data_IF_881187296651
#
_entry.id   IF_881187296651
#
_cell.length_a   1.000
_cell.length_b   1.000
_cell.length_c   1.000
_cell.angle_alpha   90.00
_cell.angle_beta   90.00
_cell.angle_gamma   90.00
#
_symmetry.space_group_name_H-M   'P 1'
#
loop_
_entity.id
_entity.type
_entity.pdbx_description
1 polymer ?
#
# COMPACT_ATOMS: atom_id res chain seq x y z
N UNK A 1 -0.80 -20.53 -2.60
CA UNK A 1 -2.27 -20.40 -2.12
C UNK A 1 -1.97 -18.08 -2.49
N UNK A 2 -2.62 -17.58 -3.33
CA UNK A 2 -2.79 -16.09 -3.03
C UNK A 2 -2.74 -15.38 -1.38
N UNK A 3 -2.44 -14.48 -1.83
CA UNK A 3 -2.67 -13.58 -0.61
C UNK A 3 -3.47 -13.77 0.44
N UNK A 4 -5.05 -13.61 0.10
CA UNK A 4 -6.51 -13.36 0.25
C UNK A 4 -6.96 -14.82 1.12
N UNK A 5 -6.27 -15.98 0.48
CA UNK A 5 -6.40 -17.10 1.03
C UNK A 5 -5.62 -17.56 2.45
N UNK A 6 -3.79 -16.75 1.86
CA UNK A 6 -3.28 -16.88 3.18
C UNK A 6 -3.72 -16.29 4.54
N UNK A 7 -4.25 -14.62 4.50
CA UNK A 7 -4.33 -13.97 5.37
C UNK A 7 -5.76 -14.35 5.95
N UNK A 8 -6.65 -15.12 4.59
CA UNK A 8 -8.00 -15.15 5.62
C UNK A 8 -7.80 -16.53 6.58
N UNK A 9 -6.78 -17.43 6.03
CA UNK A 9 -6.71 -18.76 6.92
C UNK A 9 -5.54 -18.38 8.34
N UNK A 10 -5.18 -17.19 8.22
CA UNK A 10 -4.40 -17.07 9.40
C UNK A 10 -3.00 -17.40 9.09
N UNK A 11 -2.37 -17.80 8.16
CA UNK A 11 -1.04 -17.74 7.71
C UNK A 11 -0.55 -16.66 7.51
N UNK A 12 1.11 -16.96 8.21
CA UNK A 12 2.03 -16.32 7.81
C UNK A 12 2.69 -15.41 6.66
N UNK A 13 1.73 -14.07 6.19
CA UNK A 13 2.30 -13.71 5.08
C UNK A 13 3.20 -12.66 4.75
N UNK A 14 3.84 -12.98 3.73
CA UNK A 14 4.99 -12.33 3.06
C UNK A 14 4.80 -12.10 1.87
N UNK A 15 5.10 -10.40 2.30
CA UNK A 15 4.83 -9.31 1.02
C UNK A 15 5.91 -8.77 0.75
N UNK A 16 6.91 -8.72 -1.07
CA UNK A 16 7.62 -7.75 -1.26
C UNK A 16 6.70 -6.37 -1.61
N UNK A 17 7.70 -5.51 -1.76
CA UNK A 17 7.47 -4.09 -2.40
C UNK A 17 8.36 -3.55 -3.38
N UNK A 18 7.56 -3.29 -5.09
CA UNK A 18 8.34 -3.05 -5.69
C UNK A 18 7.52 -1.65 -6.42
N UNK A 19 8.73 -0.26 -7.08
CA UNK A 19 8.35 0.70 -7.38
C UNK A 19 8.75 0.95 -9.25
N UNK A 20 7.03 1.08 -9.70
CA UNK A 20 7.62 0.86 -11.41
C UNK A 20 8.57 1.97 -11.79
N UNK A 21 9.13 1.83 -12.87
CA UNK A 21 9.97 2.46 -13.31
C UNK A 21 10.18 3.66 -13.63
N UNK A 22 11.09 5.18 -13.52
CA UNK A 22 10.53 6.40 -14.25
C UNK A 22 11.29 6.25 -15.72
N UNK A 23 10.61 5.54 -16.69
CA UNK A 23 10.32 5.41 -17.89
C UNK A 23 9.60 3.80 -18.37
N UNK A 24 9.81 3.51 -19.26
CA UNK A 24 8.83 2.46 -20.01
C UNK A 24 10.25 1.32 -19.89
N UNK A 25 11.17 1.15 -19.55
CA UNK A 25 11.79 -0.10 -19.30
C UNK A 25 11.45 -0.86 -18.07
N UNK A 26 10.76 -2.24 -17.62
CA UNK A 26 10.23 -3.12 -17.01
C UNK A 26 11.38 -3.71 -16.72
N UNK A 27 12.57 -4.36 -16.97
CA UNK A 27 13.36 -5.26 -16.94
C UNK A 27 14.05 -5.54 -15.79
N UNK A 28 14.30 -4.85 -14.56
CA UNK A 28 14.65 -4.37 -13.33
C UNK A 28 13.77 -4.64 -12.63
N UNK A 29 12.21 -4.43 -12.85
CA UNK A 29 11.36 -5.01 -11.94
C UNK A 29 11.19 -6.80 -12.37
N UNK A 30 11.36 -6.91 -13.76
CA UNK A 30 11.04 -8.39 -13.84
C UNK A 30 12.50 -9.13 -13.56
N UNK A 31 13.88 -8.76 -13.24
CA UNK A 31 14.55 -9.12 -12.65
C UNK A 31 13.95 -9.42 -10.98
N UNK A 32 13.76 -8.27 -10.14
CA UNK A 32 13.18 -8.36 -9.10
C UNK A 32 12.47 -9.66 -8.34
N UNK A 33 11.03 -9.36 -9.63
CA UNK A 33 10.47 -10.46 -9.69
C UNK A 33 10.52 -11.96 -9.49
N UNK A 34 11.75 -12.03 -10.38
CA UNK A 34 12.16 -13.65 -10.91
C UNK A 34 12.53 -13.84 -9.33
N UNK A 35 13.57 -12.83 -8.90
CA UNK A 35 14.26 -13.48 -7.42
C UNK A 35 13.28 -13.15 -6.14
N UNK A 36 12.07 -13.44 -6.20
CA UNK A 36 11.25 -13.41 -5.29
C UNK A 36 10.00 -14.29 -5.29
N UNK A 37 10.19 -14.64 -6.59
CA UNK A 37 9.11 -16.11 -6.93
C UNK A 37 8.96 -16.53 -6.19
N UNK A 38 8.20 -17.75 -5.74
CA UNK A 38 7.88 -18.45 -4.61
C UNK A 38 8.54 -18.50 -3.08
N UNK A 39 8.85 -16.79 -3.05
CA UNK A 39 9.39 -16.37 -1.79
C UNK A 39 8.54 -15.24 -0.96
N UNK A 40 7.32 -15.30 -1.72
CA UNK A 40 6.43 -14.16 -1.40
C UNK A 40 5.31 -14.33 -1.81
N UNK A 41 4.14 -14.01 -0.72
CA UNK A 41 2.83 -14.76 -0.99
C UNK A 41 1.88 -13.21 -1.83
N UNK A 42 2.36 -12.32 -2.22
CA UNK A 42 2.29 -11.22 -3.10
C UNK A 42 3.44 -9.87 -3.19
N UNK A 43 2.96 -9.09 -3.99
CA UNK A 43 3.91 -7.62 -4.06
C UNK A 43 3.15 -6.43 -4.51
N UNK A 44 3.14 -5.67 -3.56
CA UNK A 44 2.95 -4.61 -3.74
C UNK A 44 3.62 -3.06 -4.48
N UNK A 45 2.72 -3.05 -5.20
CA UNK A 45 3.48 -2.28 -6.60
C UNK A 45 3.29 -0.38 -6.08
N UNK A 46 4.01 0.40 -6.03
CA UNK A 46 4.09 1.62 -5.76
C UNK A 46 2.99 2.49 -6.90
N UNK A 47 2.72 3.40 -5.82
CA UNK A 47 1.87 4.11 -7.09
C UNK A 47 2.31 6.11 -7.02
N UNK A 48 3.58 6.28 -7.69
CA UNK A 48 3.84 7.10 -8.12
C UNK A 48 4.26 7.89 -6.79
N UNK A 49 5.43 7.06 -6.17
CA UNK A 49 6.03 7.20 -4.49
C UNK A 49 6.62 8.22 -4.55
N UNK A 50 6.35 8.91 -3.32
CA UNK A 50 6.90 10.22 -3.00
C UNK A 50 6.46 11.65 -3.56
N UNK A 51 5.29 11.25 -4.39
CA UNK A 51 4.75 11.96 -5.21
C UNK A 51 5.64 12.36 -6.83
N UNK A 52 6.38 11.66 -6.72
CA UNK A 52 7.58 11.19 -8.21
C UNK A 52 6.97 10.76 -9.74
N UNK A 53 7.05 11.54 -10.48
CA UNK A 53 6.97 10.71 -12.04
C UNK A 53 7.25 9.30 -12.36
N UNK A 54 6.90 8.06 -12.28
CA UNK A 54 6.75 6.82 -12.73
C UNK A 54 5.71 6.66 -13.86
N UNK A 55 5.66 4.55 -14.04
CA UNK A 55 4.79 4.51 -14.33
C UNK A 55 3.91 4.30 -13.57
N UNK A 56 2.52 4.09 -13.68
CA UNK A 56 1.46 3.89 -13.12
C UNK A 56 1.81 2.63 -11.93
N UNK A 57 0.76 1.99 -11.01
CA UNK A 57 1.18 1.08 -10.43
C UNK A 57 0.32 -0.20 -11.00
N UNK A 58 -0.41 0.41 -12.12
CA UNK A 58 -1.85 -1.05 -12.79
C UNK A 58 -0.44 -1.30 -14.27
N UNK A 59 0.35 -0.54 -14.50
CA UNK A 59 1.16 -0.87 -15.45
C UNK A 59 2.26 -1.78 -14.50
N UNK A 60 3.04 -1.53 -13.36
CA UNK A 60 3.97 -2.43 -13.26
C UNK A 60 2.96 -3.88 -12.35
N UNK A 61 1.87 -3.69 -11.63
CA UNK A 61 0.87 -4.86 -11.68
C UNK A 61 0.61 -5.67 -12.80
N UNK A 62 0.63 -5.37 -14.12
CA UNK A 62 0.37 -6.07 -14.91
C UNK A 62 1.70 -6.92 -15.45
N UNK A 63 2.75 -6.20 -15.13
CA UNK A 63 4.04 -7.06 -15.61
C UNK A 63 4.46 -7.93 -14.58
N UNK A 64 3.94 -7.74 -13.40
CA UNK A 64 4.02 -8.82 -11.94
C UNK A 64 3.10 -10.18 -12.54
N UNK A 65 2.12 -9.46 -13.28
CA UNK A 65 0.85 -10.67 -13.58
C UNK A 65 2.05 -11.86 -14.29
N UNK A 66 2.31 -10.88 -15.14
CA UNK A 66 2.78 -11.68 -16.12
C UNK A 66 4.55 -12.55 -16.63
N UNK A 67 4.90 -12.17 -14.71
CA UNK A 67 6.46 -13.06 -14.31
C UNK A 67 5.47 -14.12 -13.50
N UNK A 68 4.22 -14.29 -12.97
CA UNK A 68 3.38 -15.20 -12.39
C UNK A 68 3.40 -14.83 -11.11
N UNK A 69 3.55 -13.63 -10.66
CA UNK A 69 3.43 -12.93 -9.35
C UNK A 69 1.74 -12.20 -8.88
N UNK A 70 1.66 -12.52 -7.99
CA UNK A 70 0.38 -11.47 -7.14
C UNK A 70 0.62 -10.13 -6.97
N UNK A 71 0.08 -9.34 -7.84
CA UNK A 71 0.25 -7.53 -7.41
C UNK A 71 -0.79 -7.64 -6.04
N UNK A 72 -0.25 -6.55 -5.49
CA UNK A 72 -1.12 -5.93 -4.94
C UNK A 72 -0.41 -4.34 -5.13
N UNK A 73 -1.58 -4.02 -6.02
CA UNK A 73 -1.73 -2.47 -6.86
C UNK A 73 -2.25 -1.27 -5.54
N UNK A 74 -1.03 -0.15 -5.70
CA UNK A 74 -1.40 0.80 -4.28
C UNK A 74 -2.01 1.38 -5.53
N UNK A 75 -3.14 2.46 -4.92
CA UNK A 75 -3.97 3.73 -5.70
C UNK A 75 -3.76 4.61 -4.63
N UNK A 76 -3.91 5.81 -5.06
CA UNK A 76 -4.02 6.65 -4.91
C UNK A 76 -4.81 8.33 -5.35
N UNK A 77 -5.60 9.25 -4.05
CA UNK A 77 -6.37 9.88 -4.18
C UNK A 77 -5.16 11.44 -5.06
N UNK A 78 -4.16 11.34 -4.33
CA UNK A 78 -3.34 12.81 -4.65
C UNK A 78 -3.24 13.13 -6.04
N UNK A 79 -3.47 12.56 -6.99
CA UNK A 79 -3.38 12.92 -8.17
C UNK A 79 -5.07 13.14 -9.06
N UNK A 80 -5.87 11.99 -8.56
CA UNK A 80 -6.86 11.35 -9.59
C UNK A 80 -8.13 11.77 -8.86
N UNK A 81 -9.22 12.40 -9.43
CA UNK A 81 -10.93 12.76 -9.56
C UNK A 81 -11.43 11.05 -9.01
N UNK A 82 -13.02 11.41 -8.91
CA UNK A 82 -13.43 9.61 -8.62
C UNK A 82 -13.65 9.35 -9.73
N UNK A 83 -13.83 10.03 -11.09
CA UNK A 83 -13.96 8.93 -12.17
C UNK A 83 -12.64 8.40 -12.59
N UNK A 84 -11.48 9.02 -12.40
CA UNK A 84 -10.20 8.58 -13.16
C UNK A 84 -10.08 7.57 -11.63
N UNK A 85 -10.16 7.39 -10.92
CA UNK A 85 -10.11 6.65 -9.38
C UNK A 85 -11.17 4.99 -10.02
N UNK A 86 -12.39 5.51 -10.16
CA UNK A 86 -13.22 4.00 -10.73
C UNK A 86 -12.61 3.61 -12.24
N UNK A 87 -12.33 4.15 -13.09
CA UNK A 87 -11.85 3.87 -14.54
C UNK A 87 -10.53 2.91 -14.04
N UNK A 88 -9.60 3.63 -13.09
CA UNK A 88 -8.55 2.58 -12.79
C UNK A 88 -8.33 1.03 -12.14
N UNK A 89 -9.62 1.07 -11.27
CA UNK A 89 -10.42 0.22 -10.39
C UNK A 89 -10.88 -1.11 -11.03
N UNK A 90 -11.38 -0.41 -12.05
CA UNK A 90 -12.08 -1.28 -13.34
C UNK A 90 -11.47 -2.09 -13.94
N UNK A 91 -10.38 -0.89 -14.42
CA UNK A 91 -9.12 -1.65 -15.57
C UNK A 91 -8.17 -2.74 -14.55
N UNK A 92 -8.29 -2.54 -13.37
CA UNK A 92 -7.04 -3.49 -12.90
C UNK A 92 -8.10 -4.69 -12.67
N UNK A 93 -9.25 -4.69 -12.39
CA UNK A 93 -9.88 -5.79 -12.38
C UNK A 93 -10.20 -7.12 -13.55
N UNK A 94 -10.40 -5.89 -14.89
CA UNK A 94 -9.91 -6.82 -16.34
C UNK A 94 -9.34 -7.02 -16.78
N UNK A 95 -7.73 -6.44 -15.99
CA UNK A 95 -7.00 -7.49 -16.16
C UNK A 95 -6.63 -8.28 -14.86
N UNK A 96 -7.12 -8.47 -14.38
CA UNK A 96 -7.01 -10.08 -13.38
C UNK A 96 -6.09 -9.33 -11.66
N UNK A 97 -5.97 -8.06 -11.81
CA UNK A 97 -5.71 -7.65 -10.80
C UNK A 97 -6.77 -7.61 -9.58
N UNK A 98 -6.48 -8.31 -8.40
CA UNK A 98 -7.32 -8.55 -7.30
C UNK A 98 -7.38 -7.75 -6.07
N UNK A 99 -5.75 -7.83 -5.59
CA UNK A 99 -5.57 -6.95 -4.29
C UNK A 99 -5.37 -5.24 -4.69
N UNK A 100 -5.63 -4.91 -4.16
CA UNK A 100 -5.59 -3.06 -3.80
C UNK A 100 -5.53 -2.44 -2.43
N UNK A 101 -4.60 -1.37 -2.41
CA UNK A 101 -4.09 -0.80 -1.63
C UNK A 101 -4.77 0.42 -1.63
N UNK A 102 -5.37 1.22 -1.40
CA UNK A 102 -5.98 2.39 -0.70
C UNK A 102 -5.19 3.09 0.03
N UNK A 103 -5.01 4.60 -0.54
CA UNK A 103 -4.01 5.23 0.11
C UNK A 103 -4.55 7.08 -0.26
N UNK A 104 -3.98 7.66 0.45
CA UNK A 104 -4.43 9.35 0.57
C UNK A 104 -3.30 9.17 -0.31
N UNK A 105 -2.18 9.31 -0.48
CA UNK A 105 -0.98 9.63 -1.57
C UNK A 105 -0.39 11.02 -0.53
N UNK A 106 1.16 11.03 -0.82
CA UNK A 106 1.34 12.39 -0.50
C UNK A 106 1.48 13.53 -1.23
N UNK A 107 1.77 14.59 -0.50
CA UNK A 107 1.03 16.19 -1.46
C UNK A 107 2.43 16.26 -2.52
N UNK A 108 1.95 16.53 -3.78
CA UNK A 108 2.66 17.17 -5.12
C UNK A 108 4.10 17.63 -4.36
N UNK A 109 3.99 18.34 -3.80
CA UNK A 109 5.21 19.59 -3.15
C UNK A 109 6.51 18.60 -2.81
N UNK A 110 5.90 17.45 -2.41
CA UNK A 110 7.38 16.80 -1.95
C UNK A 110 8.24 16.11 -2.99
N UNK A 111 7.21 15.87 -4.03
CA UNK A 111 7.64 15.00 -5.17
C UNK A 111 8.92 15.81 -6.58
N UNK A 112 8.81 15.30 -7.27
CA UNK A 112 9.78 16.10 -8.55
C UNK A 112 8.85 16.82 -9.20
N UNK A 113 7.46 17.11 -9.15
CA UNK A 113 6.31 18.12 -9.69
C UNK A 113 6.25 19.23 -8.79
N UNK A 114 6.53 20.11 -8.16
CA UNK A 114 6.42 20.71 -6.62
C UNK A 114 4.94 21.75 -7.33
N UNK A 115 4.69 22.16 -8.54
CA UNK A 115 3.89 22.76 -8.88
C UNK A 115 2.35 22.51 -9.60
N UNK A 116 2.32 21.33 -9.36
CA UNK A 116 1.44 19.66 -10.21
C UNK A 116 0.30 20.15 -9.01
N UNK A 117 -0.53 20.58 -9.24
CA UNK A 117 -2.26 20.78 -8.75
C UNK A 117 -2.31 19.31 -7.99
N UNK A 118 -2.76 19.05 -5.95
CA UNK A 118 -2.91 18.16 -5.85
C UNK A 118 -4.34 17.93 -5.99
N UNK A 119 -5.23 16.75 -6.56
CA UNK A 119 -7.07 16.46 -6.62
C UNK A 119 -7.33 16.54 -5.68
N UNK A 120 -6.79 15.20 -4.56
CA UNK A 120 -7.11 15.09 -3.50
C UNK A 120 -9.18 15.01 -3.43
N UNK A 121 -9.99 14.68 -4.41
CA UNK A 121 -11.35 14.52 -4.58
C UNK A 121 -11.71 13.39 -3.67
N UNK A 122 -10.41 12.24 -3.26
CA UNK A 122 -10.71 10.87 -2.66
C UNK A 122 -9.77 11.46 -1.17
N UNK A 123 -10.02 10.40 -0.42
CA UNK A 123 -8.95 10.20 0.69
C UNK A 123 -8.65 8.57 0.18
N UNK A 124 -8.10 7.86 1.32
CA UNK A 124 -8.01 6.48 1.60
C UNK A 124 -9.52 5.83 1.76
N UNK A 125 -9.98 6.75 2.61
CA UNK A 125 -11.42 5.59 3.05
C UNK A 125 -12.36 5.83 1.69
N UNK A 126 -12.53 7.24 1.12
CA UNK A 126 -13.01 7.18 0.51
C UNK A 126 -13.08 5.99 -1.02
N UNK A 127 -11.77 6.22 -1.28
CA UNK A 127 -11.04 5.04 -2.49
C UNK A 127 -11.47 3.73 -2.17
N UNK A 128 -11.67 3.12 -1.08
CA UNK A 128 -12.17 2.05 -0.39
C UNK A 128 -13.59 1.96 -0.41
N UNK A 129 -14.20 2.64 -0.19
CA UNK A 129 -15.96 2.89 0.09
C UNK A 129 -16.38 3.02 -1.48
N UNK A 130 -15.45 3.26 -2.82
CA UNK A 130 -15.69 3.21 -4.17
C UNK A 130 -15.35 1.93 -4.66
N UNK A 131 -14.11 1.47 -4.31
CA UNK A 131 -13.66 0.12 -5.13
C UNK A 131 -14.91 -1.02 -4.56
N UNK A 132 -15.41 -1.08 -3.02
CA UNK A 132 -16.67 -1.42 -2.45
C UNK A 132 -18.01 -1.62 -3.38
N UNK A 133 -17.78 -0.10 -3.52
CA UNK A 133 -19.25 0.38 -4.32
C UNK A 133 -19.38 -0.72 -5.98
N UNK A 134 -18.17 -0.50 -6.26
CA UNK A 134 -17.57 -1.33 -7.55
C UNK A 134 -17.83 -2.53 -7.35
N UNK A 135 -17.55 -3.18 -6.44
CA UNK A 135 -17.27 -4.63 -6.47
C UNK A 135 -19.21 -5.33 -5.86
N UNK A 136 -20.12 -4.11 -5.22
CA UNK A 136 -21.27 -4.29 -5.56
C UNK A 136 -22.01 -4.50 -7.05
N UNK A 137 -21.22 -4.53 -8.09
CA UNK A 137 -22.00 -4.17 -9.46
C UNK A 137 -22.50 -3.32 -9.95
N UNK A 138 -21.91 -2.11 -9.17
CA UNK A 138 -22.52 -0.41 -9.58
C UNK A 138 -21.43 0.57 -9.74
N UNK A 139 -21.60 1.68 -10.42
CA UNK A 139 -20.63 3.09 -10.32
C UNK A 139 -20.72 3.77 -9.16
N UNK A 140 -20.23 4.96 -8.91
CA UNK A 140 -20.80 5.72 -7.58
C UNK A 140 -22.33 6.15 -8.09
N UNK A 141 -22.38 6.12 -9.34
CA UNK A 141 -24.08 6.95 -9.35
C UNK A 141 -25.21 6.18 -9.56
N UNK A 142 -24.67 4.53 -9.25
CA UNK A 142 -25.55 3.71 -9.12
C UNK A 142 -25.77 2.96 -10.25
N UNK A 143 -25.01 3.31 -11.65
CA UNK A 143 -25.63 2.07 -13.00
C UNK A 143 -24.53 1.61 -12.76
N UNK A 144 -25.32 0.18 -13.58
CA UNK A 144 -25.18 -1.31 -13.33
C UNK A 144 -23.41 -1.25 -14.46
N UNK A 145 -22.64 -2.25 -13.75
CA UNK A 145 -21.39 -2.61 -14.32
C UNK A 145 -21.44 -4.12 -15.52
N UNK A 146 -21.37 -3.83 -16.65
CA UNK A 146 -20.64 -5.25 -17.54
C UNK A 146 -19.45 -5.92 -16.53
N UNK A 147 -20.07 -6.96 -15.60
CA UNK A 147 -19.41 -7.98 -14.75
C UNK A 147 -19.02 -6.97 -13.82
N UNK A 148 -18.84 -7.76 -12.75
CA UNK A 148 -18.80 -7.48 -11.53
C UNK A 148 -17.25 -8.16 -11.32
N UNK A 149 -16.23 -6.55 -10.87
CA UNK A 149 -15.11 -6.84 -9.99
C UNK A 149 -14.75 -7.54 -8.71
N UNK A 150 -14.13 -8.70 -8.00
CA UNK A 150 -13.66 -9.13 -7.37
C UNK A 150 -12.43 -8.47 -6.70
N UNK A 151 -12.31 -7.74 -5.54
CA UNK A 151 -11.43 -7.20 -4.74
C UNK A 151 -10.99 -7.89 -3.49
N UNK A 152 -9.95 -8.20 -2.99
CA UNK A 152 -9.20 -8.22 -1.93
C UNK A 152 -8.50 -6.48 -0.86
N UNK A 153 -9.21 -5.57 -0.18
CA UNK A 153 -9.02 -4.14 -0.21
C UNK A 153 -8.19 -4.23 0.91
N UNK A 154 -6.99 -3.47 0.75
CA UNK A 154 -6.24 -3.37 1.91
C UNK A 154 -6.08 -1.64 1.70
N UNK A 155 -5.35 -1.28 3.15
CA UNK A 155 -5.13 0.00 3.52
C UNK A 155 -4.07 -0.04 4.79
N UNK A 156 -3.53 1.36 4.61
CA UNK A 156 -2.18 1.60 5.32
C UNK A 156 -2.78 2.22 6.90
N UNK A 157 -1.53 1.68 8.03
CA UNK A 157 -1.69 2.37 8.78
C UNK A 157 -0.63 2.75 9.78
N UNK A 158 -0.86 3.55 10.26
CA UNK A 158 1.15 4.22 11.24
C UNK A 158 0.74 4.12 12.94
N UNK A 159 1.42 3.03 13.20
CA UNK A 159 1.19 2.66 14.52
C UNK A 159 2.57 3.55 15.49
N UNK A 160 3.34 4.53 14.84
CA UNK A 160 3.86 5.64 15.87
C UNK A 160 3.15 7.16 15.54
N UNK A 161 2.32 6.77 14.82
CA UNK A 161 1.43 8.32 14.67
C UNK A 161 0.88 8.71 16.21
N UNK A 162 1.44 9.94 16.39
CA UNK A 162 1.20 10.65 17.92
C UNK A 162 -0.04 11.96 17.62
N UNK A 163 -1.27 11.84 17.94
CA UNK A 163 -1.76 10.76 18.92
C UNK A 163 -2.38 9.80 17.94
N UNK A 164 -1.79 7.89 19.20
CA UNK A 164 -2.01 6.61 17.99
C UNK A 164 -3.60 6.48 17.70
N UNK A 165 -4.60 7.28 18.61
CA UNK A 165 -5.81 6.70 18.62
C UNK A 165 -6.59 7.59 17.37
N UNK A 166 -6.08 8.83 16.68
CA UNK A 166 -6.35 9.19 15.53
C UNK A 166 -5.73 8.12 14.28
N UNK A 167 -4.93 7.47 14.47
CA UNK A 167 -5.15 6.61 13.60
C UNK A 167 -5.87 5.22 13.71
N UNK A 168 -6.32 4.62 15.18
CA UNK A 168 -6.79 3.58 14.95
C UNK A 168 -8.40 4.02 14.69
N UNK A 169 -8.60 5.35 14.80
CA UNK A 169 -10.16 5.74 14.24
C UNK A 169 -10.39 5.72 12.97
N UNK A 170 -9.46 6.41 12.15
CA UNK A 170 -9.46 6.27 10.81
C UNK A 170 -9.35 4.89 10.12
N UNK A 171 -8.47 3.69 10.86
CA UNK A 171 -8.34 2.32 10.81
C UNK A 171 -9.46 1.58 10.89
N UNK A 172 -10.36 2.24 11.79
CA UNK A 172 -12.03 1.51 12.09
C UNK A 172 -13.02 2.49 10.87
N UNK A 173 -12.52 3.58 10.22
CA UNK A 173 -13.48 4.14 9.24
C UNK A 173 -13.06 3.30 7.64
N UNK A 174 -11.72 3.33 7.49
CA UNK A 174 -11.22 2.12 6.42
C UNK A 174 -11.68 0.42 6.66
N UNK A 175 -12.48 0.02 7.52
CA UNK A 175 -12.57 -1.59 7.86
C UNK A 175 -14.05 -1.47 7.32
N UNK A 176 -14.51 -0.27 8.26
CA UNK A 176 -16.08 0.07 7.50
C UNK A 176 -16.16 0.39 6.37
N UNK A 177 -15.34 1.06 5.59
CA UNK A 177 -15.50 0.63 4.47
C UNK A 177 -15.00 0.10 3.12
N UNK A 178 -14.51 -0.98 3.76
CA UNK A 178 -14.59 -2.04 2.95
C UNK A 178 -12.79 -3.05 3.32
N UNK A 179 -11.97 -1.97 3.87
CA UNK A 179 -10.51 -3.01 4.11
C UNK A 179 -10.90 -3.97 5.00
N UNK A 180 -9.90 -5.37 4.09
CA UNK A 180 -9.52 -6.47 4.55
C UNK A 180 -8.48 -6.78 5.14
N UNK A 181 -7.40 -5.98 5.12
CA UNK A 181 -5.98 -6.14 6.04
C UNK A 181 -5.61 -4.94 5.61
N UNK A 182 -4.36 -4.80 6.89
CA UNK A 182 -4.00 -3.00 7.06
C UNK A 182 -2.44 -3.86 6.64
N UNK A 183 -1.62 -2.62 6.28
CA UNK A 183 -0.27 -2.67 5.89
C UNK A 183 0.35 -1.30 7.01
N UNK A 184 1.67 -1.98 7.80
CA UNK A 184 2.19 -0.85 8.54
C UNK A 184 3.31 0.37 7.70
N UNK A 185 3.70 1.46 7.97
CA UNK A 185 4.55 1.91 7.59
C UNK A 185 6.24 1.35 8.84
N UNK A 186 7.08 1.53 8.52
CA UNK A 186 8.12 0.68 8.79
C UNK A 186 8.33 1.16 10.23
N UNK A 187 8.37 -0.49 10.75
CA UNK A 187 8.57 -0.93 12.06
C UNK A 187 10.15 -1.13 12.60
N UNK A 188 10.45 -0.36 13.46
CA UNK A 188 12.01 -0.74 14.17
C UNK A 188 11.80 -1.01 15.12
N UNK A 189 10.95 -1.16 16.24
CA UNK A 189 10.59 -1.56 17.33
C UNK A 189 9.60 -2.28 17.63
N UNK A 190 9.60 -3.60 18.27
CA UNK A 190 9.05 -4.43 18.48
C UNK A 190 7.69 -4.01 19.74
N UNK A 191 8.27 -3.59 20.63
CA UNK A 191 7.40 -2.83 21.39
C UNK A 191 6.45 -1.81 21.13
N UNK A 192 6.51 -0.96 19.89
CA UNK A 192 5.88 -0.43 19.28
C UNK A 192 4.78 -0.97 18.74
N UNK A 193 5.01 -2.32 18.19
CA UNK A 193 4.11 -3.00 17.46
C UNK A 193 3.24 -3.78 18.79
N UNK A 194 3.58 -4.44 19.13
CA UNK A 194 2.96 -5.38 20.87
C UNK A 194 1.64 -3.79 21.63
N UNK A 195 2.44 -3.12 21.96
CA UNK A 195 1.47 -1.61 22.21
C UNK A 195 0.09 -1.51 20.96
N UNK A 196 0.72 -1.43 19.91
CA UNK A 196 -0.35 -0.82 18.80
C UNK A 196 -1.36 -2.55 18.60
N UNK A 197 -0.96 -3.67 18.55
CA UNK A 197 -1.65 -4.79 18.53
C UNK A 197 -2.76 -5.20 19.69
N UNK A 198 -2.63 -4.57 21.06
CA UNK A 198 -3.25 -4.90 21.92
C UNK A 198 -4.51 -3.38 22.11
N UNK A 199 -3.93 -2.22 21.48
CA UNK A 199 -5.16 -1.39 21.36
C UNK A 199 -6.22 -1.39 20.19
N UNK A 200 -5.82 -2.28 19.03
CA UNK A 200 -6.95 -3.06 18.25
C UNK A 200 -7.30 -4.26 18.19
N UNK A 201 -6.92 -5.23 19.61
CA UNK A 201 -7.09 -6.83 19.53
C UNK A 201 -8.48 -6.60 19.31
N UNK A 202 -9.78 -5.94 19.91
CA UNK A 202 -11.09 -5.82 19.25
C UNK A 202 -11.33 -5.97 18.03
N UNK A 203 -10.55 -5.36 17.12
CA UNK A 203 -10.79 -5.25 15.86
C UNK A 203 -10.86 -6.55 14.85
N UNK A 204 -11.28 -6.96 14.16
CA UNK A 204 -11.28 -8.44 13.37
C UNK A 204 -10.49 -8.17 11.92
N UNK A 205 -9.39 -7.47 12.11
CA UNK A 205 -8.41 -7.01 11.31
C UNK A 205 -6.93 -7.96 11.03
N UNK A 206 -6.97 -7.79 9.91
CA UNK A 206 -5.49 -8.70 9.36
C UNK A 206 -4.07 -7.88 9.23
N UNK A 207 -2.94 -7.59 10.04
CA UNK A 207 -2.18 -6.44 9.79
C UNK A 207 -0.75 -6.94 9.40
N UNK A 208 -0.25 -6.66 8.35
CA UNK A 208 1.30 -6.88 7.88
C UNK A 208 1.84 -5.86 8.19
N UNK A 209 3.04 -6.20 9.26
CA UNK A 209 3.87 -5.48 9.66
C UNK A 209 4.75 -5.01 8.64
N UNK A 210 5.10 -3.93 8.50
CA UNK A 210 6.10 -3.40 7.06
C UNK A 210 7.53 -3.11 8.09
N UNK A 211 8.61 -3.61 7.04
CA UNK A 211 9.95 -3.75 7.74
C UNK A 211 10.91 -3.30 6.73
N UNK A 212 11.74 -2.23 6.47
CA UNK A 212 12.94 -1.96 5.61
C UNK A 212 14.42 -1.95 5.77
N UNK A 213 14.55 -3.05 5.38
CA UNK A 213 16.24 -3.44 5.48
C UNK A 213 17.11 -2.27 5.35
N UNK A 214 17.92 -2.06 6.64
CA UNK A 214 18.37 -0.59 6.64
C UNK A 214 19.92 -0.99 6.31
N UNK A 215 20.41 -0.22 5.18
CA UNK A 215 21.68 -0.80 4.33
C UNK A 215 23.18 0.24 5.24
N UNK A 216 22.64 1.22 5.78
CA UNK A 216 23.64 1.93 6.52
C UNK A 216 22.95 2.49 7.69
N UNK A 217 23.97 3.27 8.92
CA UNK A 217 23.37 3.85 10.43
C UNK A 217 23.07 5.55 9.02
N UNK A 218 23.65 6.28 8.09
CA UNK A 218 23.16 6.93 7.61
C UNK A 218 21.87 6.96 7.24
N UNK A 219 21.50 5.89 6.37
CA UNK A 219 20.38 5.51 5.87
C UNK A 219 19.33 5.78 6.93
N UNK A 220 19.42 4.97 8.21
CA UNK A 220 18.65 5.13 9.24
C UNK A 220 18.57 6.44 9.63
N UNK A 221 19.54 7.22 9.73
CA UNK A 221 19.44 8.79 9.76
C UNK A 221 18.42 9.69 8.85
N UNK A 222 18.67 9.20 7.95
CA UNK A 222 17.98 9.98 6.75
C UNK A 222 16.71 9.27 7.07
N UNK A 223 15.91 8.46 7.11
CA UNK A 223 14.73 7.78 7.50
C UNK A 223 13.80 8.93 8.77
N UNK A 224 14.87 8.47 9.91
CA UNK A 224 14.22 9.68 11.09
C UNK A 224 14.23 10.95 11.02
N UNK A 225 14.60 11.42 9.73
CA UNK A 225 14.59 13.09 9.90
C UNK A 225 13.52 13.43 8.53
N UNK A 226 13.41 12.17 7.74
CA UNK A 226 12.87 12.83 6.32
C UNK A 226 11.43 12.19 5.96
N UNK A 227 11.43 11.02 6.94
CA UNK A 227 10.08 10.37 6.58
C UNK A 227 9.43 9.94 7.92
N UNK A 228 8.47 11.11 7.40
CA UNK A 228 6.92 10.94 8.76
C UNK A 228 6.74 9.15 8.77
N UNK A 229 6.24 9.25 10.40
CA UNK A 229 5.92 8.16 10.98
C UNK A 229 6.90 7.31 10.97
N UNK A 230 8.11 6.90 10.62
CA UNK A 230 9.23 6.27 11.01
C UNK A 230 10.15 6.60 11.90
N UNK A 231 10.41 5.79 13.12
CA UNK A 231 11.80 5.82 13.18
C UNK A 231 12.42 4.75 13.88
N UNK A 232 13.56 4.64 13.65
CA UNK A 232 14.74 3.59 13.73
C UNK A 232 15.08 4.13 15.08
N UNK A 233 15.42 3.41 16.29
CA UNK A 233 15.70 3.54 17.51
C UNK A 233 17.30 3.60 17.55
N UNK A 234 17.75 4.58 18.17
CA UNK A 234 19.59 4.98 18.35
C UNK A 234 20.30 3.92 18.57
N UNK A 235 19.54 2.70 19.34
CA UNK A 235 20.46 1.46 19.23
C UNK A 235 20.61 0.89 18.56
N UNK A 236 19.62 0.41 17.31
CA UNK A 236 19.93 0.02 15.83
C UNK A 236 20.94 0.65 15.13
N UNK A 237 21.04 2.45 15.51
CA UNK A 237 21.85 2.85 14.28
C UNK A 237 23.30 2.79 15.27
N UNK A 238 23.58 2.84 16.20
CA UNK A 238 24.68 3.02 16.69
C UNK A 238 25.34 1.41 16.97
N UNK A 239 24.55 0.32 16.77
CA UNK A 239 25.13 -1.68 16.13
C UNK A 239 26.01 -0.94 14.57
N UNK A 240 24.59 -0.60 13.94
CA UNK A 240 24.91 -0.38 12.95
C UNK A 240 26.29 0.55 12.44
N UNK A 241 26.76 1.34 13.35
CA UNK A 241 27.91 2.14 12.88
C UNK A 241 29.12 1.34 13.46
N UNK A 242 29.34 0.49 14.85
CA UNK A 242 30.25 -0.19 14.88
C UNK A 242 30.31 -1.97 13.78
N UNK A 243 29.80 -2.09 12.64
CA UNK A 243 29.58 -3.01 12.32
C UNK A 243 30.58 -2.59 11.08
#
# INVERSE_FOLDING_TARGET
MGLKDKIESGGFAITAEMAPPKGIDFNHIRECARAVKGRVDAVNVTDFQSAVVRTSSLGGAKILLEEGLEPVMQITGRDRNRIAVQGELLSAAALGIKNVLALTGDHPSIGDHPEAKGVFDMDSVNILQTATKLASGEDLTGHELSGIPEYFLGASVTPLYDPVELQIMKMKKKTRAGAKFFQTQAVYDIDVIKSFMDKIKDMDVKVLVGVIPLKSAGMARYMNNNVPGIRVPDEIIDRMKKA
#
